data_IF_071975987494
#
_entry.id   IF_071975987494
#
_cell.length_a   1.000
_cell.length_b   1.000
_cell.length_c   1.000
_cell.angle_alpha   90.00
_cell.angle_beta   90.00
_cell.angle_gamma   90.00
#
_symmetry.space_group_name_H-M   'P 1'
#
loop_
_entity.id
_entity.type
_entity.pdbx_description
1 polymer ?
#
# COMPACT_ATOMS: atom_id res chain seq x y z
N UNK A 1 -17.88 4.77 1.86
CA UNK A 1 -18.11 3.97 3.00
C UNK A 1 -18.81 5.45 3.93
N UNK A 2 -20.19 5.05 4.61
CA UNK A 2 -20.08 5.38 5.65
C UNK A 2 -19.27 6.02 7.06
N UNK A 3 -19.56 6.50 8.13
CA UNK A 3 -18.34 6.73 9.31
C UNK A 3 -18.80 5.76 9.74
N UNK A 4 -19.81 5.10 10.00
CA UNK A 4 -20.32 4.00 11.11
C UNK A 4 -19.67 3.01 10.98
N UNK A 5 -19.99 2.19 8.99
CA UNK A 5 -18.95 1.19 8.59
C UNK A 5 -17.74 1.30 8.96
N UNK A 6 -17.07 2.29 8.64
CA UNK A 6 -15.50 1.81 8.66
C UNK A 6 -15.32 2.22 9.96
N UNK A 7 -15.86 2.60 11.09
CA UNK A 7 -15.54 2.46 12.60
C UNK A 7 -16.13 0.81 12.98
N UNK A 8 -16.74 0.43 12.54
CA UNK A 8 -17.27 -1.24 12.45
C UNK A 8 -16.23 -2.06 12.49
N UNK A 9 -15.61 -1.86 10.99
CA UNK A 9 -14.73 -2.38 10.24
C UNK A 9 -13.53 -2.26 11.42
N UNK A 10 -13.04 -1.64 11.67
CA UNK A 10 -11.99 -0.67 12.22
C UNK A 10 -11.55 -1.43 14.22
N UNK A 11 -13.12 -1.76 14.77
CA UNK A 11 -12.97 -2.08 15.84
C UNK A 11 -12.83 -3.95 16.06
N UNK A 12 -13.73 -4.78 14.56
CA UNK A 12 -13.87 -5.57 14.11
C UNK A 12 -12.69 -6.43 13.98
N UNK A 13 -11.62 -5.97 12.88
CA UNK A 13 -10.96 -6.67 11.80
C UNK A 13 -9.69 -6.74 12.58
N UNK A 14 -8.43 -5.83 13.01
CA UNK A 14 -7.26 -5.91 12.84
C UNK A 14 -7.15 -5.61 14.87
N UNK A 15 -6.15 -6.14 15.30
CA UNK A 15 -6.06 -6.43 16.93
C UNK A 15 -4.61 -5.11 16.80
N UNK A 16 -4.18 -4.37 17.90
CA UNK A 16 -3.40 -3.57 18.52
C UNK A 16 -1.96 -4.00 17.82
N UNK A 17 -1.88 -5.19 17.89
CA UNK A 17 -0.98 -6.12 17.57
C UNK A 17 -0.41 -7.06 16.11
N UNK A 18 -1.49 -6.63 15.19
CA UNK A 18 -1.71 -7.56 14.33
C UNK A 18 -0.23 -7.65 13.50
N UNK A 19 0.42 -8.66 13.51
CA UNK A 19 1.89 -9.09 12.74
C UNK A 19 1.70 -9.57 11.07
N UNK A 20 2.65 -8.62 10.64
CA UNK A 20 2.61 -8.70 9.29
C UNK A 20 3.56 -9.09 8.65
N UNK A 21 3.92 -10.23 7.84
CA UNK A 21 4.88 -10.62 7.68
C UNK A 21 5.81 -10.49 6.27
N UNK A 22 6.73 -10.17 5.19
CA UNK A 22 7.16 -10.06 4.17
C UNK A 22 8.37 -10.46 3.52
N UNK A 23 8.57 -11.54 2.66
CA UNK A 23 9.76 -11.56 1.85
C UNK A 23 9.23 -11.82 0.32
N UNK A 24 10.08 -11.49 -0.66
CA UNK A 24 10.04 -11.28 -1.87
C UNK A 24 9.11 -12.44 -2.53
N UNK A 25 8.80 -12.07 -3.15
CA UNK A 25 7.37 -12.95 -3.72
C UNK A 25 6.41 -13.82 -2.78
N UNK A 26 6.30 -13.42 -2.00
CA UNK A 26 5.25 -14.17 -0.81
C UNK A 26 4.22 -13.73 -1.64
N UNK A 27 3.43 -13.00 -2.03
CA UNK A 27 2.43 -12.38 -2.76
C UNK A 27 1.72 -13.61 -3.61
N UNK A 28 3.12 -13.78 -4.76
CA UNK A 28 2.57 -15.66 -5.54
C UNK A 28 2.36 -16.84 -4.90
N UNK A 29 2.99 -16.57 -3.64
CA UNK A 29 2.42 -18.08 -2.76
C UNK A 29 0.86 -17.46 -2.50
N UNK A 30 0.71 -16.64 -1.80
CA UNK A 30 -0.70 -16.34 -1.18
C UNK A 30 -1.39 -16.17 -1.98
N UNK A 31 -1.37 -15.48 -3.19
CA UNK A 31 -2.64 -16.01 -4.26
C UNK A 31 -2.67 -16.79 -4.97
N UNK A 32 -1.32 -17.76 -5.33
CA UNK A 32 -1.64 -19.21 -5.71
C UNK A 32 -2.85 -19.76 -4.59
N UNK A 33 -2.35 -19.68 -3.40
CA UNK A 33 -3.17 -19.98 -2.22
C UNK A 33 -4.82 -20.24 -1.82
N UNK A 34 -4.89 -18.86 -2.59
CA UNK A 34 -6.58 -18.14 -2.64
C UNK A 34 -6.75 -18.69 -3.88
N UNK A 35 -6.57 -18.90 -4.91
CA UNK A 35 -6.51 -19.57 -6.35
C UNK A 35 -7.36 -21.16 -6.22
N UNK A 36 -6.00 -21.80 -5.55
CA UNK A 36 -6.47 -23.02 -5.88
C UNK A 36 -7.05 -24.10 -5.11
N UNK A 37 -8.20 -23.22 -4.13
CA UNK A 37 -8.14 -24.01 -3.20
C UNK A 37 -8.30 -25.21 -2.37
N UNK A 38 -9.10 -26.32 -2.57
CA UNK A 38 -8.41 -27.64 -1.95
C UNK A 38 -7.46 -28.12 -2.95
N UNK A 39 -6.44 -28.12 -4.21
CA UNK A 39 -6.07 -28.14 -5.14
C UNK A 39 -6.40 -27.71 -6.70
N UNK A 40 -5.64 -27.57 -7.12
CA UNK A 40 -5.77 -27.69 -8.68
C UNK A 40 -4.65 -27.33 -9.81
N UNK A 41 -5.23 -28.59 -10.97
CA UNK A 41 -3.98 -29.28 -11.57
C UNK A 41 -2.79 -27.34 -12.21
N UNK A 42 -1.96 -27.84 -12.82
CA UNK A 42 -0.75 -26.75 -12.94
C UNK A 42 -1.47 -26.07 -14.47
N UNK A 43 -2.38 -27.16 -15.37
CA UNK A 43 -2.95 -26.82 -16.50
C UNK A 43 -4.44 -25.56 -16.64
N UNK A 44 -4.72 -25.73 -15.78
CA UNK A 44 -6.19 -24.80 -15.16
C UNK A 44 -5.18 -23.58 -14.34
N UNK A 45 -4.53 -23.67 -14.07
CA UNK A 45 -3.40 -22.15 -13.39
C UNK A 45 -2.84 -21.78 -14.80
N UNK A 46 -2.55 -22.38 -15.46
CA UNK A 46 -0.96 -22.23 -16.87
C UNK A 46 -2.49 -21.12 -17.41
N UNK A 47 -3.82 -21.65 -17.51
CA UNK A 47 -5.09 -20.89 -18.69
C UNK A 47 -5.84 -19.73 -17.40
N UNK A 48 -5.62 -19.47 -16.80
CA UNK A 48 -5.92 -18.50 -15.93
C UNK A 48 -5.33 -16.83 -15.99
N UNK A 49 -5.18 -16.03 -15.23
CA UNK A 49 -4.79 -14.73 -14.77
C UNK A 49 -3.38 -14.89 -13.72
N UNK A 50 -3.46 -16.04 -13.54
CA UNK A 50 -2.41 -16.10 -12.32
C UNK A 50 -1.08 -17.18 -13.05
N UNK A 51 -1.39 -17.45 -14.32
CA UNK A 51 -0.52 -18.07 -14.76
C UNK A 51 0.97 -17.81 -15.02
N UNK A 52 0.92 -16.12 -14.88
CA UNK A 52 2.33 -15.68 -14.44
C UNK A 52 3.20 -16.10 -12.93
N UNK A 53 2.25 -16.04 -12.03
CA UNK A 53 2.57 -16.62 -11.07
C UNK A 53 3.38 -17.86 -10.92
N UNK A 54 3.31 -18.89 -11.59
CA UNK A 54 3.84 -19.86 -12.25
C UNK A 54 5.68 -19.88 -12.47
N UNK A 55 6.08 -18.63 -13.10
CA UNK A 55 7.14 -18.09 -13.25
C UNK A 55 8.14 -17.30 -12.29
N UNK A 56 7.09 -17.56 -11.47
CA UNK A 56 8.33 -17.40 -9.93
C UNK A 56 8.77 -18.45 -9.71
N UNK A 57 10.43 -18.24 -9.06
CA UNK A 57 11.16 -18.99 -8.85
C UNK A 57 10.68 -20.47 -7.92
N UNK A 58 10.56 -19.52 -6.68
CA UNK A 58 9.85 -20.17 -5.53
C UNK A 58 8.48 -21.00 -5.74
N UNK A 59 8.14 -20.64 -6.66
CA UNK A 59 6.76 -21.11 -7.33
C UNK A 59 7.14 -22.60 -8.21
N UNK A 60 8.59 -22.41 -9.08
CA UNK A 60 8.83 -23.40 -9.88
C UNK A 60 9.56 -24.58 -8.66
N UNK A 61 10.14 -23.99 -8.09
CA UNK A 61 11.14 -24.42 -7.28
C UNK A 61 9.82 -25.86 -6.00
N UNK A 62 8.50 -25.25 -5.90
CA UNK A 62 7.13 -26.02 -5.32
C UNK A 62 6.89 -26.96 -6.14
N UNK A 63 6.62 -26.88 -7.41
CA UNK A 63 6.11 -27.62 -8.35
C UNK A 63 6.95 -28.56 -8.93
N UNK A 64 8.18 -28.55 -8.89
CA UNK A 64 9.46 -29.52 -9.49
C UNK A 64 9.44 -30.59 -8.40
N UNK A 65 9.69 -29.96 -7.24
CA UNK A 65 9.29 -31.08 -5.71
C UNK A 65 8.19 -31.57 -5.36
N UNK A 66 6.68 -31.60 -5.88
CA UNK A 66 5.65 -32.04 -5.89
C UNK A 66 5.11 -32.71 -6.84
N UNK A 67 6.36 -33.38 -7.90
CA UNK A 67 5.68 -33.76 -8.87
C UNK A 67 4.62 -33.75 -10.26
N UNK A 68 4.74 -31.67 -9.81
CA UNK A 68 4.16 -31.49 -11.03
C UNK A 68 2.40 -31.57 -11.84
N UNK A 69 1.96 -32.61 -11.74
CA UNK A 69 0.66 -32.60 -11.66
C UNK A 69 -0.10 -31.09 -10.97
N UNK A 70 -0.35 -31.53 -9.67
CA UNK A 70 -0.90 -30.70 -8.96
C UNK A 70 -0.86 -29.51 -7.98
N UNK A 71 -1.00 -28.69 -8.02
CA UNK A 71 -0.48 -27.34 -6.32
C UNK A 71 -1.65 -27.99 -5.43
N UNK A 72 -1.44 -27.69 -4.02
CA UNK A 72 -2.41 -27.48 -3.21
C UNK A 72 -1.77 -26.94 -2.04
N UNK A 73 -2.65 -26.22 -1.25
CA UNK A 73 -2.60 -25.21 -0.48
C UNK A 73 -1.12 -25.34 0.61
N UNK A 74 -0.78 -26.84 0.71
CA UNK A 74 -0.07 -26.61 2.23
C UNK A 74 1.01 -27.17 1.81
N UNK A 75 1.65 -26.72 0.06
CA UNK A 75 2.78 -26.74 -0.85
C UNK A 75 3.05 -25.18 -0.69
N UNK A 76 2.21 -24.44 -0.47
CA UNK A 76 2.19 -23.10 -0.54
C UNK A 76 2.87 -22.58 0.44
N UNK A 77 3.05 -23.17 1.64
CA UNK A 77 3.24 -22.88 2.80
C UNK A 77 4.98 -22.95 3.56
N UNK A 78 5.42 -21.85 2.61
CA UNK A 78 7.02 -21.22 2.51
C UNK A 78 7.24 -20.37 3.53
N UNK A 79 8.26 -20.64 3.89
CA UNK A 79 8.69 -19.78 4.88
C UNK A 79 10.37 -19.29 4.70
N UNK A 80 10.78 -18.43 4.42
CA UNK A 80 13.09 -18.58 4.82
C UNK A 80 13.07 -17.96 5.97
N UNK A 81 14.07 -18.14 6.46
CA UNK A 81 14.87 -17.62 7.57
C UNK A 81 14.96 -16.11 7.41
N UNK A 82 14.87 -15.27 6.09
CA UNK A 82 15.18 -13.93 6.07
C UNK A 82 13.41 -13.46 6.22
N UNK A 83 13.12 -12.86 6.73
CA UNK A 83 11.56 -11.42 6.50
C UNK A 83 11.47 -10.26 6.91
N UNK A 84 10.97 -9.44 6.47
CA UNK A 84 11.07 -8.15 6.97
C UNK A 84 9.50 -8.64 7.69
N UNK A 85 9.65 -7.65 8.86
CA UNK A 85 8.07 -7.66 10.19
C UNK A 85 7.54 -6.37 9.85
N UNK A 86 6.53 -6.17 10.04
CA UNK A 86 5.27 -5.07 10.03
C UNK A 86 4.10 -5.21 10.78
N UNK A 87 3.71 -4.20 11.31
CA UNK A 87 2.80 -3.87 11.75
C UNK A 87 1.64 -3.58 10.75
N UNK A 88 -0.03 -4.22 10.97
CA UNK A 88 -1.31 -3.58 10.65
C UNK A 88 -1.55 -3.36 11.46
N UNK A 89 -2.43 -1.36 11.35
CA UNK A 89 -3.37 -0.88 12.21
C UNK A 89 -4.24 -0.41 10.73
N UNK A 90 -5.27 0.31 11.29
CA UNK A 90 -6.50 1.26 10.85
C UNK A 90 -6.16 2.42 11.28
N UNK A 91 -6.50 3.41 10.37
CA UNK A 91 -7.38 4.48 10.28
C UNK A 91 -8.37 4.78 9.45
N UNK A 92 -8.74 6.22 8.96
CA UNK A 92 -9.80 6.78 8.23
C UNK A 92 -9.40 7.97 7.23
N UNK A 93 -10.00 7.85 6.22
CA UNK A 93 -9.52 8.86 5.51
C UNK A 93 -10.89 9.30 4.75
N UNK A 94 -10.81 10.99 4.13
CA UNK A 94 -12.30 11.25 3.50
C UNK A 94 -13.43 12.23 4.61
N UNK A 95 -13.96 12.64 4.14
CA UNK A 95 -15.46 13.13 4.72
C UNK A 95 -16.31 13.01 3.64
N UNK A 96 -17.38 13.62 4.20
CA UNK A 96 -18.98 13.75 3.43
C UNK A 96 -18.91 15.07 3.26
N UNK A 97 -18.56 16.14 3.37
CA UNK A 97 -18.32 17.37 2.73
C UNK A 97 -18.41 17.60 1.63
N UNK A 98 -18.98 18.64 0.50
CA UNK A 98 -19.10 18.84 -0.88
C UNK A 98 -17.57 19.19 -1.40
N UNK A 99 -17.52 20.30 -0.13
CA UNK A 99 -16.07 21.00 -0.44
C UNK A 99 -14.91 20.27 -0.01
N UNK A 100 -14.87 19.37 0.69
CA UNK A 100 -13.55 18.52 1.13
C UNK A 100 -13.30 17.61 -0.23
N UNK A 101 -14.19 17.07 -1.46
CA UNK A 101 -14.04 16.08 -2.23
C UNK A 101 -12.74 16.18 -2.89
N UNK A 102 -12.20 17.69 -3.66
CA UNK A 102 -10.94 17.94 -4.20
C UNK A 102 -10.29 17.45 -3.32
N UNK A 103 -9.92 18.05 -2.01
CA UNK A 103 -8.66 17.94 -0.93
C UNK A 103 -8.60 16.25 -0.68
N UNK A 104 -9.36 15.67 -0.22
CA UNK A 104 -9.09 14.48 -0.10
C UNK A 104 -8.97 13.02 -1.58
N UNK A 105 -9.46 13.67 -2.37
CA UNK A 105 -9.26 12.90 -3.64
C UNK A 105 -10.11 11.37 -3.72
N UNK A 106 -11.07 11.27 -3.25
CA UNK A 106 -11.42 10.20 -2.78
C UNK A 106 -12.74 9.55 -4.11
N UNK A 107 -12.90 8.40 -4.53
CA UNK A 107 -13.63 8.50 -5.70
C UNK A 107 -15.36 8.96 -5.71
N UNK A 108 -15.72 8.53 -4.25
CA UNK A 108 -16.97 9.10 -3.83
C UNK A 108 -17.12 9.65 -2.01
N UNK A 109 -18.12 10.65 -2.14
CA UNK A 109 -17.68 11.66 -0.55
C UNK A 109 -18.42 10.15 0.27
N UNK A 110 -17.50 10.43 1.56
CA UNK A 110 -17.57 9.59 2.54
C UNK A 110 -16.27 9.18 3.12
N UNK A 111 -16.55 8.02 3.55
CA UNK A 111 -14.92 7.51 4.13
C UNK A 111 -14.35 6.47 3.09
N UNK A 112 -13.34 6.21 3.25
CA UNK A 112 -12.69 5.14 3.37
C UNK A 112 -11.80 4.71 4.99
N UNK A 113 -12.09 2.98 4.84
CA UNK A 113 -10.31 2.46 5.72
C UNK A 113 -9.56 2.74 5.13
N UNK A 114 -8.41 3.64 6.37
CA UNK A 114 -7.19 3.31 5.73
C UNK A 114 -6.30 2.50 6.70
N UNK A 115 -5.42 1.45 5.74
CA UNK A 115 -4.99 -0.13 5.97
C UNK A 115 -3.53 0.50 5.81
N UNK A 116 -2.86 0.66 7.55
CA UNK A 116 -1.57 1.17 7.93
C UNK A 116 -0.67 -0.32 7.56
N UNK A 117 0.39 0.00 6.68
CA UNK A 117 1.42 -0.86 7.04
C UNK A 117 2.45 -0.46 7.63
N UNK A 118 2.79 -0.55 9.23
CA UNK A 118 3.76 -0.07 10.20
C UNK A 118 5.04 -0.54 10.03
N UNK A 119 6.30 -0.39 10.38
CA UNK A 119 7.43 -0.21 10.57
C UNK A 119 7.39 -1.29 11.53
N UNK A 120 8.19 -2.38 11.74
CA UNK A 120 8.81 -2.75 13.00
C UNK A 120 9.72 -1.81 14.41
N UNK A 121 9.68 -2.40 15.32
CA UNK A 121 10.72 -2.08 16.39
C UNK A 121 11.83 -1.96 16.22
N UNK A 122 12.70 -3.05 15.52
CA UNK A 122 14.00 -2.76 15.07
C UNK A 122 14.51 -1.66 13.96
N UNK A 123 13.18 -1.16 13.01
CA UNK A 123 13.17 -0.20 12.50
C UNK A 123 13.15 0.98 12.80
N UNK A 124 12.74 1.53 14.19
CA UNK A 124 11.92 2.50 14.96
C UNK A 124 13.18 3.03 15.68
N UNK A 125 13.53 1.96 16.23
CA UNK A 125 15.58 1.76 17.03
C UNK A 125 16.45 2.65 16.07
N UNK A 126 16.70 2.21 14.78
CA UNK A 126 17.20 3.07 13.75
C UNK A 126 17.11 4.01 13.46
N UNK A 127 15.92 4.49 13.19
CA UNK A 127 15.11 5.67 13.15
C UNK A 127 15.80 6.54 14.24
N UNK A 128 15.60 6.04 15.67
CA UNK A 128 15.65 7.08 16.86
C UNK A 128 17.11 7.19 16.67
N UNK A 129 18.14 6.15 16.96
CA UNK A 129 19.37 6.62 16.77
C UNK A 129 20.01 6.96 15.41
N UNK A 130 19.47 7.30 14.24
CA UNK A 130 19.95 7.47 13.46
C UNK A 130 19.74 9.18 12.92
N UNK A 131 18.41 8.90 13.22
CA UNK A 131 17.54 10.62 12.75
C UNK A 131 17.14 11.29 13.89
N UNK A 132 17.03 10.42 15.24
CA UNK A 132 17.08 11.01 16.36
C UNK A 132 15.90 12.02 16.13
N UNK A 133 14.62 11.76 15.76
CA UNK A 133 13.54 12.63 15.51
C UNK A 133 13.33 13.85 17.18
N UNK A 134 12.65 14.91 16.86
CA UNK A 134 12.16 16.31 17.49
C UNK A 134 11.10 15.51 18.10
N UNK A 135 10.88 15.79 19.27
CA UNK A 135 9.70 15.46 19.79
C UNK A 135 8.24 16.06 19.10
N UNK A 136 7.65 15.05 18.59
CA UNK A 136 6.26 15.14 17.93
C UNK A 136 6.93 15.44 16.29
N UNK A 137 8.00 15.48 16.23
CA UNK A 137 8.47 15.70 14.72
C UNK A 137 8.49 14.10 14.29
N UNK A 138 7.44 14.40 12.42
CA UNK A 138 7.82 13.05 11.76
C UNK A 138 8.00 14.15 10.18
N UNK A 139 9.41 13.77 10.23
CA UNK A 139 10.44 14.69 9.10
C UNK A 139 9.79 13.48 7.80
N UNK A 140 9.23 12.43 7.86
CA UNK A 140 8.95 11.63 6.54
C UNK A 140 7.35 11.27 6.65
N UNK A 141 6.98 12.13 7.27
CA UNK A 141 5.37 11.85 7.06
C UNK A 141 4.47 13.23 6.63
N UNK A 142 3.19 12.67 5.76
CA UNK A 142 2.10 13.48 5.60
C UNK A 142 1.31 14.13 6.30
N UNK A 143 1.07 14.41 7.09
CA UNK A 143 -0.02 15.62 7.89
C UNK A 143 -1.20 15.42 7.23
N UNK A 144 -1.12 15.67 5.79
CA UNK A 144 -2.90 15.07 4.73
C UNK A 144 -2.58 14.14 4.43
N UNK A 145 -2.43 12.93 4.61
CA UNK A 145 -2.04 11.07 4.17
C UNK A 145 -2.25 11.05 5.48
N UNK A 146 -3.13 9.30 5.51
CA UNK A 146 -3.11 8.47 6.44
C UNK A 146 -2.23 8.03 6.80
N UNK A 147 -1.93 7.88 8.61
CA UNK A 147 -0.47 7.41 9.05
C UNK A 147 -1.34 7.17 10.29
N UNK A 148 -0.49 5.93 11.41
CA UNK A 148 -0.82 5.28 12.32
C UNK A 148 -0.60 6.60 13.33
N UNK A 149 -1.85 6.71 14.40
CA UNK A 149 -0.88 7.88 15.51
C UNK A 149 -0.39 6.53 16.61
N UNK A 150 -0.12 5.72 16.64
CA UNK A 150 0.78 4.72 17.47
C UNK A 150 1.90 4.09 16.67
N UNK A 151 2.23 4.19 15.35
CA UNK A 151 3.67 3.50 15.30
C UNK A 151 3.93 4.73 13.96
N UNK A 152 5.07 3.95 13.85
CA UNK A 152 5.72 4.81 12.23
C UNK A 152 5.13 3.93 10.84
N UNK A 153 4.26 4.50 10.24
CA UNK A 153 3.59 4.19 9.04
C UNK A 153 5.03 4.04 7.57
N UNK A 154 4.95 3.09 7.07
CA UNK A 154 5.72 2.62 6.01
C UNK A 154 5.24 3.22 4.80
N UNK A 155 3.57 2.57 4.76
CA UNK A 155 3.13 2.50 3.61
C UNK A 155 1.42 2.82 4.48
N UNK A 156 0.37 2.95 2.90
CA UNK A 156 -0.63 2.90 3.59
C UNK A 156 -1.58 2.59 2.03
N UNK A 157 -2.59 2.07 2.64
CA UNK A 157 -3.97 1.91 1.28
C UNK A 157 -5.26 2.58 1.72
N UNK A 158 -5.83 3.65 1.03
CA UNK A 158 -7.27 3.28 1.23
C UNK A 158 -8.16 2.38 0.46
N UNK A 159 -9.46 2.04 1.55
CA UNK A 159 -10.03 1.05 0.91
C UNK A 159 -11.32 1.73 0.89
N UNK A 160 -12.15 1.73 -0.43
CA UNK A 160 -13.67 1.88 -0.19
C UNK A 160 -14.48 0.30 0.08
N UNK A 161 -15.20 -0.19 0.72
CA UNK A 161 -15.76 -1.85 1.18
C UNK A 161 -17.11 -1.58 0.84
N UNK A 162 -17.92 -2.50 -0.21
CA UNK A 162 -19.02 -2.93 0.15
C UNK A 162 -19.02 -4.35 0.59
N UNK A 163 -19.50 -4.39 1.47
CA UNK A 163 -19.87 -5.58 2.11
C UNK A 163 -21.43 -6.25 1.53
N UNK A 164 -21.66 -5.56 1.14
CA UNK A 164 -23.24 -6.66 0.58
C UNK A 164 -23.08 -6.93 -0.64
N UNK A 165 -22.12 -6.28 -1.68
CA UNK A 165 -21.85 -6.95 -3.04
C UNK A 165 -20.34 -7.80 -2.85
N UNK A 166 -19.74 -8.39 -1.66
CA UNK A 166 -18.65 -8.63 -1.28
C UNK A 166 -17.36 -8.00 -2.32
N UNK A 167 -17.34 -7.19 -2.65
CA UNK A 167 -16.23 -6.44 -3.16
C UNK A 167 -15.87 -4.81 -2.26
N UNK A 168 -14.61 -4.59 -3.00
CA UNK A 168 -13.87 -3.55 -2.41
C UNK A 168 -13.15 -2.69 -3.63
N UNK A 169 -13.15 -1.51 -3.37
CA UNK A 169 -11.78 -0.59 -4.15
C UNK A 169 -10.82 -0.29 -3.49
N UNK A 170 -9.83 -0.47 -4.18
CA UNK A 170 -8.33 -0.22 -3.65
C UNK A 170 -8.43 1.14 -4.46
N UNK A 171 -8.85 2.25 -3.60
CA UNK A 171 -8.38 3.54 -4.03
C UNK A 171 -6.95 3.96 -4.49
N UNK A 172 -6.27 3.74 -3.50
CA UNK A 172 -4.38 4.00 -4.04
C UNK A 172 -3.75 3.54 -2.61
N UNK A 173 -2.66 3.28 -3.21
CA UNK A 173 -1.46 2.86 -2.32
C UNK A 173 -0.18 3.48 -2.57
N UNK A 174 0.15 3.95 -1.53
CA UNK A 174 1.04 5.37 -1.55
C UNK A 174 2.22 4.74 -0.33
N UNK A 175 3.26 5.19 -0.42
CA UNK A 175 4.33 5.89 0.95
C UNK A 175 4.65 7.07 0.64
N UNK A 176 4.63 7.57 1.87
CA UNK A 176 5.30 9.02 2.22
C UNK A 176 6.60 9.04 2.89
N UNK A 177 6.98 7.79 3.96
CA UNK A 177 8.22 7.72 4.30
C UNK A 177 9.51 7.44 3.32
N UNK A 178 9.32 6.77 2.37
CA UNK A 178 10.30 6.36 1.16
C UNK A 178 10.29 7.88 0.43
N UNK A 179 10.08 8.27 0.26
CA UNK A 179 9.09 9.24 -0.69
C UNK A 179 10.24 10.65 -0.05
N UNK A 180 10.00 11.04 1.08
CA UNK A 180 10.39 12.03 2.07
C UNK A 180 12.05 12.35 2.26
N UNK A 181 11.94 10.50 3.02
CA UNK A 181 13.49 10.46 3.36
C UNK A 181 14.23 10.58 1.90
N UNK A 182 14.04 10.17 0.27
CA UNK A 182 14.48 10.34 -0.26
C UNK A 182 14.86 11.94 -0.75
N UNK A 183 13.65 12.47 -0.87
CA UNK A 183 14.00 13.99 -1.40
C UNK A 183 14.90 15.08 -0.53
N UNK A 184 14.02 14.82 0.64
CA UNK A 184 15.18 15.08 1.67
C UNK A 184 16.87 15.47 1.76
N UNK A 185 16.68 13.92 1.50
CA UNK A 185 18.64 13.66 1.15
C UNK A 185 18.84 14.24 0.07
N UNK A 186 18.32 14.22 -0.95
CA UNK A 186 18.67 14.70 -2.63
C UNK A 186 18.71 15.84 -2.53
N UNK A 187 17.70 16.90 -1.61
CA UNK A 187 17.60 18.17 -1.44
C UNK A 187 18.78 18.47 -0.40
N UNK A 188 19.08 17.73 0.31
CA UNK A 188 20.18 18.23 1.33
C UNK A 188 21.75 18.27 0.94
N UNK A 189 22.10 17.51 -0.49
CA UNK A 189 23.32 17.09 -1.00
C UNK A 189 23.39 17.89 -2.57
N UNK A 190 21.72 18.55 -2.81
CA UNK A 190 22.06 20.03 -3.89
C UNK A 190 22.39 21.12 -2.94
N UNK A 191 21.87 21.17 -1.92
CA UNK A 191 22.44 22.64 -1.15
C UNK A 191 23.87 22.86 -0.27
N UNK A 192 24.39 21.59 -0.87
CA UNK A 192 26.08 21.77 0.03
C UNK A 192 26.06 22.53 1.15
N UNK A 193 25.19 21.67 2.44
CA UNK A 193 25.60 22.88 3.19
C UNK A 193 27.22 22.85 3.96
N UNK A 194 27.71 23.54 4.25
CA UNK A 194 29.05 23.80 4.43
C UNK A 194 28.94 23.41 5.99
N UNK A 195 29.49 22.32 6.33
CA UNK A 195 29.09 21.34 7.58
C UNK A 195 29.94 22.34 8.53
N UNK A 196 29.43 23.67 9.57
CA UNK A 196 30.39 23.39 10.97
C UNK A 196 30.35 22.13 11.66
N UNK A 197 31.57 21.79 12.04
CA UNK A 197 31.75 20.66 12.87
C UNK A 197 30.88 20.53 13.75
N UNK A 198 29.87 19.46 14.32
CA UNK A 198 29.14 19.38 15.10
C UNK A 198 27.78 19.89 15.48
N UNK A 199 27.43 20.40 13.92
CA UNK A 199 25.17 20.95 14.43
C UNK A 199 24.46 20.02 13.65
N UNK A 200 23.37 19.93 13.87
CA UNK A 200 22.61 18.68 13.04
C UNK A 200 22.10 19.46 11.79
N UNK A 201 21.27 18.43 11.29
CA UNK A 201 19.89 19.39 10.37
C UNK A 201 19.36 20.71 10.18
N UNK A 202 18.53 19.90 11.35
CA UNK A 202 17.25 20.70 11.94
C UNK A 202 18.23 22.67 12.03
N UNK A 203 19.41 22.04 13.10
CA UNK A 203 19.86 23.37 13.60
C UNK A 203 20.44 24.06 12.75
N UNK A 204 21.10 23.72 11.38
CA UNK A 204 21.63 24.28 10.20
C UNK A 204 20.14 25.10 9.45
N UNK A 205 18.91 24.21 9.49
CA UNK A 205 17.73 24.43 8.79
C UNK A 205 16.68 24.59 9.34
N UNK A 206 16.16 25.29 10.35
CA UNK A 206 15.49 25.44 11.50
C UNK A 206 14.03 26.12 10.68
N UNK A 207 13.89 27.16 9.46
CA UNK A 207 12.89 27.22 8.69
C UNK A 207 12.57 26.46 7.86
N UNK A 208 12.87 25.40 7.71
CA UNK A 208 12.61 24.61 6.03
C UNK A 208 12.54 23.18 6.64
N UNK A 209 11.31 23.23 6.02
CA UNK A 209 9.96 22.07 6.45
C UNK A 209 10.72 20.41 6.64
N UNK A 210 11.52 20.66 5.55
CA UNK A 210 11.77 19.32 5.26
C UNK A 210 13.14 19.02 6.27
N UNK A 211 13.53 19.58 6.51
CA UNK A 211 14.68 19.34 7.66
C UNK A 211 14.12 19.69 9.54
N UNK A 212 13.48 20.15 9.24
CA UNK A 212 12.45 20.36 10.65
C UNK A 212 12.81 18.64 11.42
N UNK A 213 13.11 18.84 12.55
CA UNK A 213 12.86 17.32 13.30
C UNK A 213 14.28 16.53 12.74
N UNK A 214 14.87 16.59 12.09
CA UNK A 214 16.47 15.84 11.73
C UNK A 214 17.27 16.00 12.71
N UNK A 215 17.36 15.98 13.68
CA UNK A 215 18.53 15.85 15.09
C UNK A 215 20.07 15.23 14.55
N UNK A 216 20.16 14.80 13.05
CA UNK A 216 21.56 14.19 12.81
C UNK A 216 22.04 14.84 11.72
N UNK A 217 23.33 14.28 11.52
CA UNK A 217 24.28 14.68 10.29
C UNK A 217 23.89 14.20 9.36
N UNK A 218 24.55 14.95 7.67
CA UNK A 218 24.11 14.04 6.52
C UNK A 218 24.89 13.15 6.46
N UNK A 219 25.93 12.06 7.07
CA UNK A 219 26.34 10.99 7.35
C UNK A 219 25.41 10.26 7.88
N UNK A 220 24.83 10.30 8.72
CA UNK A 220 24.04 9.92 9.45
C UNK A 220 22.12 9.38 8.34
N UNK A 221 21.87 10.57 8.31
CA UNK A 221 21.02 10.66 7.19
C UNK A 221 20.94 9.97 5.59
N UNK A 222 22.32 9.55 5.43
CA UNK A 222 22.77 8.56 4.21
C UNK A 222 22.63 7.80 4.71
N UNK A 223 23.55 6.73 6.03
CA UNK A 223 23.19 5.73 6.78
C UNK A 223 21.73 5.35 6.97
N UNK A 224 20.72 5.97 7.19
CA UNK A 224 19.57 5.54 7.74
C UNK A 224 18.36 5.73 6.45
N UNK A 225 19.16 6.51 4.81
CA UNK A 225 18.26 5.88 3.89
C UNK A 225 18.96 4.90 3.50
N UNK A 226 20.11 4.22 3.24
CA UNK A 226 20.82 3.07 2.31
C UNK A 226 20.82 1.92 3.21
N UNK A 227 20.61 2.05 4.60
CA UNK A 227 21.24 0.56 5.15
C UNK A 227 19.42 0.70 5.77
N UNK A 228 18.57 0.96 6.99
CA UNK A 228 17.72 1.19 7.66
C UNK A 228 16.86 0.87 6.96
N UNK A 229 16.31 1.92 5.43
CA UNK A 229 15.38 1.62 4.98
C UNK A 229 15.38 0.94 3.83
N UNK A 230 16.84 0.90 3.10
CA UNK A 230 17.07 -0.07 1.99
C UNK A 230 16.13 -1.42 2.18
N UNK A 231 16.37 -2.25 2.61
CA UNK A 231 15.31 -3.64 2.66
C UNK A 231 13.91 -2.95 2.66
N UNK A 232 13.11 -1.83 2.63
CA UNK A 232 11.41 -1.55 1.75
C UNK A 232 11.70 -0.95 1.01
N UNK A 233 13.07 -0.58 0.77
CA UNK A 233 12.64 0.51 -0.38
C UNK A 233 12.41 -0.85 -1.99
N UNK A 234 13.14 -1.70 -1.90
CA UNK A 234 12.77 -2.79 -2.64
C UNK A 234 11.35 -3.46 -2.65
N UNK A 235 10.46 -3.49 -1.66
CA UNK A 235 9.73 -4.24 -1.86
C UNK A 235 8.27 -3.86 -1.16
N UNK A 236 8.11 -2.81 -0.38
CA UNK A 236 7.15 -2.02 0.06
C UNK A 236 5.71 -1.98 -0.73
N UNK A 237 5.88 -1.72 -1.79
CA UNK A 237 5.05 -1.83 -2.62
C UNK A 237 3.59 -3.13 -2.87
N UNK A 238 5.05 -4.41 -3.01
CA UNK A 238 4.27 -5.56 -2.89
C UNK A 238 3.78 -6.37 -1.72
N UNK A 239 4.68 -5.59 -0.36
CA UNK A 239 4.23 -5.79 0.51
C UNK A 239 2.85 -5.31 1.66
N UNK A 240 2.44 -4.10 0.82
CA UNK A 240 1.49 -3.18 1.14
C UNK A 240 0.38 -3.58 0.18
N UNK A 241 0.41 -3.89 -0.72
CA UNK A 241 -0.58 -4.65 -2.08
C UNK A 241 -0.69 -5.79 -1.14
N UNK A 242 -0.40 -7.18 -1.00
CA UNK A 242 0.00 -8.41 -0.27
C UNK A 242 -0.93 -8.31 1.13
N UNK A 243 -0.76 -7.41 1.86
CA UNK A 243 -1.02 -6.72 3.30
C UNK A 243 -2.97 -6.63 2.70
N UNK A 244 -3.30 -6.24 1.94
CA UNK A 244 -4.28 -5.28 1.66
C UNK A 244 -5.11 -6.34 1.06
N UNK A 245 -4.69 -7.16 0.14
CA UNK A 245 -5.05 -8.13 -0.23
C UNK A 245 -5.44 -9.56 0.97
N UNK A 246 -4.69 -9.45 1.71
CA UNK A 246 -4.94 -10.74 2.71
C UNK A 246 -6.05 -10.05 3.90
N UNK A 247 -5.47 -8.73 3.92
CA UNK A 247 -6.91 -8.22 5.43
C UNK A 247 -8.04 -8.15 4.33
N UNK A 248 -8.27 -7.47 3.26
CA UNK A 248 -9.88 -7.69 2.36
C UNK A 248 -10.32 -9.14 2.62
N UNK A 249 -9.40 -10.12 1.84
CA UNK A 249 -9.39 -11.86 1.96
C UNK A 249 -10.27 -12.30 3.50
N UNK A 250 -9.13 -12.04 4.16
CA UNK A 250 -8.50 -13.11 5.37
C UNK A 250 -9.66 -12.54 6.89
N UNK A 251 -9.50 -10.93 6.65
CA UNK A 251 -10.00 -10.33 8.07
C UNK A 251 -11.80 -10.13 7.30
N UNK A 252 -12.11 -9.67 6.26
CA UNK A 252 -13.12 -9.01 5.64
C UNK A 252 -13.77 -9.97 5.29
N UNK A 253 -13.65 -10.97 4.41
CA UNK A 253 -14.21 -11.88 3.49
C UNK A 253 -14.67 -11.19 1.85
N UNK A 254 -13.82 -10.68 1.43
CA UNK A 254 -13.99 -9.83 0.46
C UNK A 254 -13.52 -11.05 -0.67
N UNK A 255 -14.21 -10.70 -1.88
CA UNK A 255 -13.92 -11.77 -2.76
C UNK A 255 -13.42 -11.14 -4.30
N UNK A 256 -14.14 -9.98 -4.51
CA UNK A 256 -13.81 -8.96 -5.50
C UNK A 256 -13.21 -7.39 -5.50
N UNK A 257 -11.87 -7.71 -5.61
CA UNK A 257 -10.98 -6.36 -5.18
C UNK A 257 -10.74 -6.04 -6.91
N UNK A 258 -11.54 -4.39 -6.93
CA UNK A 258 -11.30 -3.43 -7.56
C UNK A 258 -10.01 -3.00 -7.54
N UNK A 259 -9.13 -2.45 -8.55
CA UNK A 259 -8.35 -1.14 -8.16
C UNK A 259 -8.22 -0.22 -9.51
N UNK A 260 -8.21 1.34 -9.31
CA UNK A 260 -8.57 2.13 -10.21
C UNK A 260 -6.83 1.90 -11.32
N UNK A 261 -7.12 1.92 -12.62
CA UNK A 261 -6.14 2.30 -13.59
C UNK A 261 -5.86 3.81 -13.40
N UNK A 262 -4.39 4.16 -13.44
CA UNK A 262 -4.08 5.03 -13.80
C UNK A 262 -4.88 6.75 -14.40
N UNK A 263 -5.54 5.95 -15.27
CA UNK A 263 -6.21 7.39 -16.33
C UNK A 263 -7.89 7.73 -15.34
N UNK A 264 -8.37 6.40 -15.24
CA UNK A 264 -9.51 6.29 -14.32
C UNK A 264 -9.72 7.55 -13.24
N UNK A 265 -8.39 6.97 -12.39
CA UNK A 265 -8.14 7.01 -10.64
C UNK A 265 -7.90 8.56 -10.91
N UNK A 266 -7.11 9.01 -11.73
CA UNK A 266 -6.86 10.86 -11.97
C UNK A 266 -8.36 11.40 -12.27
N UNK A 267 -9.13 10.52 -13.16
CA UNK A 267 -9.99 11.77 -13.95
C UNK A 267 -11.16 11.34 -13.08
N UNK A 268 -11.75 9.96 -12.21
CA UNK A 268 -12.77 10.31 -11.12
C UNK A 268 -12.44 11.29 -10.30
N UNK A 269 -11.51 11.39 -9.37
CA UNK A 269 -10.90 11.89 -8.63
C UNK A 269 -10.83 12.94 -8.31
N UNK A 270 -10.56 13.61 -9.96
CA UNK A 270 -10.41 14.59 -10.53
C UNK A 270 -8.83 15.67 -9.86
N UNK A 271 -8.08 14.95 -10.15
CA UNK A 271 -6.65 15.19 -9.60
C UNK A 271 -6.05 15.94 -10.86
N UNK A 272 -5.65 17.24 -10.14
CA UNK A 272 -4.76 18.23 -11.16
C UNK A 272 -3.59 18.04 -10.73
N UNK A 273 -2.80 18.69 -11.82
CA UNK A 273 -1.33 19.05 -11.17
C UNK A 273 -0.32 18.03 -11.01
N UNK A 274 -0.27 17.77 -9.38
CA UNK A 274 0.69 16.41 -9.07
C UNK A 274 -0.14 15.09 -8.98
N UNK A 275 0.15 14.51 -10.32
CA UNK A 275 -0.40 12.63 -10.61
C UNK A 275 0.61 11.94 -9.27
N UNK A 276 0.02 10.96 -9.25
CA UNK A 276 0.30 9.58 -8.40
C UNK A 276 1.23 9.09 -9.15
N UNK A 277 1.91 8.20 -8.52
CA UNK A 277 3.00 7.58 -9.14
C UNK A 277 2.42 6.40 -10.30
N UNK A 278 2.26 7.19 -11.56
CA UNK A 278 2.04 5.53 -12.98
C UNK A 278 2.17 4.35 -12.57
N UNK A 279 3.40 3.99 -12.01
CA UNK A 279 3.89 2.70 -11.98
C UNK A 279 3.30 1.87 -10.79
N UNK A 280 2.63 2.49 -9.73
CA UNK A 280 1.44 1.73 -8.84
C UNK A 280 0.81 1.67 -9.50
N UNK A 281 -0.21 2.20 -10.53
CA UNK A 281 -0.98 2.28 -10.75
C UNK A 281 -1.57 1.52 -11.93
N UNK A 282 -0.09 0.87 -12.54
CA UNK A 282 -0.08 -0.50 -14.10
C UNK A 282 0.69 -1.24 -13.88
N UNK A 283 2.07 -1.52 -13.20
CA UNK A 283 3.14 -2.30 -13.29
C UNK A 283 1.95 -2.83 -11.87
N UNK A 284 2.25 -2.51 -10.42
CA UNK A 284 1.45 -3.46 -9.35
C UNK A 284 0.42 -4.46 -9.58
N UNK A 285 -0.90 -3.79 -10.15
CA UNK A 285 -2.07 -4.52 -10.28
C UNK A 285 -1.96 -5.78 -11.17
N UNK A 286 -0.74 -5.71 -12.50
CA UNK A 286 -0.52 -6.61 -13.10
C UNK A 286 0.16 -7.78 -12.68
N UNK A 287 1.43 -7.50 -11.78
CA UNK A 287 2.06 -8.10 -11.17
C UNK A 287 1.45 -9.08 -10.22
N UNK A 288 0.02 -8.45 -9.78
CA UNK A 288 -0.80 -9.43 -8.70
C UNK A 288 -2.19 -9.71 -9.60
N UNK A 289 -2.21 -10.30 -10.76
CA UNK A 289 -3.15 -11.00 -11.35
C UNK A 289 -4.19 -9.90 -11.68
N UNK A 290 -4.43 -9.05 -11.26
CA UNK A 290 -5.63 -8.17 -11.56
C UNK A 290 -5.46 -8.29 -13.31
N UNK A 291 -7.02 -8.35 -13.75
CA UNK A 291 -7.15 -8.23 -15.32
C UNK A 291 -8.02 -6.58 -15.16
N UNK A 292 -8.35 -6.09 -16.51
CA UNK A 292 -8.52 -5.00 -16.90
C UNK A 292 -10.16 -5.15 -17.06
N UNK A 293 -11.01 -4.13 -16.74
CA UNK A 293 -12.41 -4.53 -17.02
C UNK A 293 -12.70 -2.94 -16.51
N UNK A 294 -13.86 -2.89 -17.64
CA UNK A 294 -15.05 -2.36 -17.80
C UNK A 294 -16.40 -2.03 -16.76
N UNK A 295 -16.28 -3.06 -16.35
CA UNK A 295 -17.31 -3.41 -14.77
C UNK A 295 -16.42 -2.98 -13.73
N UNK A 296 -17.14 -1.49 -13.38
CA UNK A 296 -16.94 -1.54 -11.98
C UNK A 296 -17.25 -1.54 -10.56
N UNK A 297 -16.86 -1.45 -9.70
CA UNK A 297 -17.70 -2.13 -7.87
C UNK A 297 -18.87 -1.37 -8.12
N UNK A 298 -20.06 -1.82 -7.58
CA UNK A 298 -20.97 -1.16 -7.85
C UNK A 298 -21.49 -0.54 -6.14
N UNK A 299 -20.57 -0.03 -5.14
CA UNK A 299 -20.52 1.05 -4.34
C UNK A 299 -20.20 2.41 -5.22
N UNK A 300 -19.43 2.52 -6.58
CA UNK A 300 -18.89 3.84 -7.08
C UNK A 300 -20.22 3.33 -8.34
N UNK A 301 -20.66 2.56 -9.09
CA UNK A 301 -21.46 2.28 -10.43
C UNK A 301 -22.68 2.85 -9.64
N UNK A 302 -23.40 2.48 -8.78
CA UNK A 302 -24.52 2.98 -8.20
C UNK A 302 -24.56 4.34 -7.38
N UNK A 303 -23.48 4.67 -7.33
CA UNK A 303 -23.24 6.32 -6.43
C UNK A 303 -24.07 7.27 -7.70
N UNK A 304 -24.99 7.95 -6.63
CA UNK A 304 -25.88 8.94 -7.39
C UNK A 304 -25.41 10.46 -7.29
N UNK A 305 -24.14 10.29 -8.25
CA UNK A 305 -23.67 11.61 -8.40
C UNK A 305 -23.21 12.00 -9.88
N UNK A 306 -23.84 13.33 -10.42
CA UNK A 306 -23.97 13.60 -11.27
C UNK A 306 -22.42 13.68 -12.35
N UNK A 307 -21.59 13.90 -11.96
CA UNK A 307 -20.16 13.73 -12.58
C UNK A 307 -20.12 12.54 -12.45
N UNK A 308 -19.99 11.31 -11.69
CA UNK A 308 -19.56 10.23 -11.27
C UNK A 308 -20.32 9.68 -12.47
N UNK A 309 -21.45 9.88 -12.79
CA UNK A 309 -23.12 9.20 -13.78
C UNK A 309 -21.97 9.54 -15.13
N UNK A 310 -21.57 10.47 -15.18
CA UNK A 310 -21.30 11.44 -16.37
C UNK A 310 -19.65 10.52 -16.84
N UNK A 311 -18.64 10.39 -16.13
CA UNK A 311 -17.61 9.29 -16.41
C UNK A 311 -17.62 8.54 -16.92
N UNK A 312 -19.02 7.36 -15.87
CA UNK A 312 -18.92 5.84 -16.12
C UNK A 312 -20.28 5.81 -17.53
N UNK A 313 -21.13 6.64 -18.25
CA UNK A 313 -21.53 7.25 -19.13
C UNK A 313 -20.62 7.50 -20.55
N UNK A 314 -19.83 7.74 -20.36
CA UNK A 314 -18.74 8.30 -21.64
C UNK A 314 -17.70 7.29 -21.83
N UNK A 315 -18.03 6.17 -21.27
CA UNK A 315 -16.96 4.72 -20.46
C UNK A 315 -15.39 5.49 -20.63
N UNK A 316 -15.04 6.44 -19.75
CA UNK A 316 -14.00 6.99 -19.62
C UNK A 316 -13.38 6.32 -17.71
N UNK A 317 -14.19 5.30 -17.34
CA UNK A 317 -13.65 4.54 -16.38
C UNK A 317 -13.34 3.31 -16.92
N UNK A 318 -12.25 2.54 -16.06
CA UNK A 318 -11.46 1.22 -16.46
C UNK A 318 -10.80 1.18 -14.96
N UNK A 319 -11.14 -0.19 -14.57
CA UNK A 319 -10.85 -0.78 -13.43
C UNK A 319 -9.56 -1.84 -13.59
N UNK A 320 -8.74 -2.22 -12.81
CA UNK A 320 -8.50 -3.77 -12.34
C UNK A 320 -9.25 -4.32 -11.72
N UNK A 321 -9.47 -5.68 -11.99
CA UNK A 321 -10.58 -6.79 -11.13
C UNK A 321 -9.55 -7.88 -10.66
N UNK A 322 -9.39 -8.51 -9.63
CA UNK A 322 -8.81 -9.35 -8.68
C UNK A 322 -10.05 -10.53 -8.15
N UNK A 323 -10.07 -11.50 -8.73
CA UNK A 323 -11.19 -12.20 -8.39
C UNK A 323 -9.98 -13.24 -7.78
N UNK A 324 -10.35 -13.78 -6.51
CA UNK A 324 -9.96 -14.68 -5.56
C UNK A 324 -10.46 -15.76 -5.34
#
# INVERSE_FOLDING_TARGET
>A
MTEQEVTELRECTLTKRTAFHYFKDRYALELLRYRVGDGMDIRSIKRSAFAQLLQKEIIKDIAAKSGGADLRPEQLHVWPSHYQSYYLSHGRYGNKSKWGYGYYQTTRRGFNLALHLNFSSQHDDAYQQLINPGQGEHPFLSLRHPHSALRNTLAWARLDIDLKNSEALIEEIQTDWLRYARWTRAYLHRTKPKNPRGKTIAEKFPSRGFSRGLNCCLSQLDRYVDFALGPYQKTWDEAMMLATIWYLREEVGISRIFYHTFEAGCRVKRIEGRLPPRSIYSRLPKRFCFEETSVGPACVTNYPEGYMKHVLRAGLARWYLLKL
#
